data_IF_578312275819
#
_entry.id   IF_578312275819
#
_cell.length_a   1.000
_cell.length_b   1.000
_cell.length_c   1.000
_cell.angle_alpha   90.00
_cell.angle_beta   90.00
_cell.angle_gamma   90.00
#
_symmetry.space_group_name_H-M   'P 1'
#
loop_
_entity.id
_entity.type
_entity.pdbx_description
1 polymer ?
#
# COMPACT_ATOMS: atom_id res chain seq x y z
N UNK A 1 1.85 -3.91 -15.30
CA UNK A 1 2.39 -4.52 -14.12
C UNK A 1 0.80 -4.89 -13.22
N UNK A 2 1.15 -6.41 -12.86
CA UNK A 2 0.34 -7.31 -12.63
C UNK A 2 -0.91 -6.98 -11.04
N UNK A 3 0.01 -6.24 -10.54
CA UNK A 3 -0.66 -5.54 -9.08
C UNK A 3 -1.07 -4.71 -8.99
N UNK A 4 -1.19 -3.74 -10.00
CA UNK A 4 -1.82 -1.99 -10.27
C UNK A 4 -2.97 -2.20 -9.69
N UNK A 5 -4.18 -3.21 -10.85
CA UNK A 5 -5.40 -2.85 -10.51
C UNK A 5 -5.78 -3.13 -9.35
N UNK A 6 -5.17 -4.26 -8.28
CA UNK A 6 -5.18 -4.41 -7.05
C UNK A 6 -5.13 -3.51 -5.81
N UNK A 7 -3.69 -2.29 -6.13
CA UNK A 7 -3.16 -1.46 -5.61
C UNK A 7 -4.49 -0.05 -5.49
N UNK A 8 -4.76 0.08 -7.37
CA UNK A 8 -5.73 1.18 -7.06
C UNK A 8 -6.71 1.04 -6.28
N UNK A 9 -7.38 0.30 -6.65
CA UNK A 9 -8.91 -0.21 -6.08
C UNK A 9 -8.82 -0.16 -4.45
N UNK A 10 -7.92 -1.19 -3.91
CA UNK A 10 -7.60 -0.82 -2.32
C UNK A 10 -7.70 0.48 -1.68
N UNK A 11 -6.65 1.12 -2.68
CA UNK A 11 -6.70 2.64 -2.39
C UNK A 11 -8.03 3.58 -2.53
N UNK A 12 -8.82 3.18 -3.32
CA UNK A 12 -9.54 4.07 -3.75
C UNK A 12 -10.46 3.43 -3.43
N UNK A 13 -11.20 2.28 -2.88
CA UNK A 13 -11.87 1.99 -2.11
C UNK A 13 -12.25 2.12 -0.39
N UNK A 14 -10.69 1.92 0.28
CA UNK A 14 -10.48 1.69 1.35
C UNK A 14 -9.65 2.81 2.16
N UNK A 15 -9.13 3.41 0.75
CA UNK A 15 -8.02 5.09 1.25
C UNK A 15 -6.96 4.35 1.81
N UNK A 16 -6.59 3.23 2.11
CA UNK A 16 -5.16 2.09 2.36
C UNK A 16 -4.68 1.85 1.52
N UNK A 17 -3.38 1.76 1.32
CA UNK A 17 -2.06 1.17 0.64
C UNK A 17 -1.87 -0.23 1.15
N UNK A 18 -1.90 -1.28 0.29
CA UNK A 18 -1.05 -2.56 0.62
C UNK A 18 0.48 -2.37 0.66
N UNK A 19 0.70 -3.15 2.04
CA UNK A 19 2.17 -3.14 2.47
C UNK A 19 2.66 -4.56 0.93
N UNK A 20 3.78 -3.87 0.47
CA UNK A 20 4.38 -5.13 -0.63
C UNK A 20 5.81 -4.87 -0.50
N UNK A 21 6.58 -6.39 -0.55
CA UNK A 21 6.24 -8.00 -0.59
C UNK A 21 4.75 -7.79 0.28
N UNK A 22 3.95 -8.90 0.32
CA UNK A 22 2.88 -9.12 0.98
C UNK A 22 3.61 -10.22 1.78
N UNK A 23 3.05 -10.03 3.30
CA UNK A 23 3.23 -10.44 4.40
C UNK A 23 4.05 -10.33 5.45
N UNK A 24 4.81 -8.64 4.67
CA UNK A 24 5.66 -8.02 5.47
C UNK A 24 4.45 -7.31 6.95
N UNK A 25 5.55 -6.99 7.93
CA UNK A 25 4.42 -5.54 8.83
C UNK A 25 4.97 -4.49 8.45
N UNK A 26 4.04 -3.56 8.47
CA UNK A 26 4.12 -2.24 8.79
C UNK A 26 3.53 -1.72 9.77
N UNK A 27 4.60 -0.52 10.70
CA UNK A 27 4.63 0.07 12.06
C UNK A 27 4.29 1.38 11.92
N UNK A 28 3.57 2.09 12.98
CA UNK A 28 3.71 3.23 12.77
C UNK A 28 4.74 3.87 13.40
N UNK A 29 5.38 5.11 12.78
CA UNK A 29 6.50 5.57 12.42
C UNK A 29 7.56 5.03 11.72
N UNK A 30 7.48 3.89 10.91
CA UNK A 30 8.04 3.09 9.95
C UNK A 30 8.68 4.34 9.19
N UNK A 31 9.84 4.82 9.01
CA UNK A 31 10.50 6.05 8.11
C UNK A 31 10.79 4.75 6.42
N UNK A 32 10.34 5.09 5.26
CA UNK A 32 10.78 4.19 4.19
C UNK A 32 11.14 5.06 3.29
N UNK A 33 11.42 4.58 1.90
CA UNK A 33 11.41 4.87 0.39
C UNK A 33 10.41 4.24 -0.35
N UNK A 34 10.03 4.26 -1.76
CA UNK A 34 9.39 3.37 -2.32
C UNK A 34 11.21 3.74 -4.01
N UNK A 35 11.40 2.38 -3.58
CA UNK A 35 12.43 2.05 -5.08
C UNK A 35 11.75 0.45 -5.80
N UNK A 36 11.83 0.70 -7.03
CA UNK A 36 11.85 0.31 -7.38
C UNK A 36 10.21 -1.22 -7.24
N UNK A 37 9.25 -0.35 -7.24
CA UNK A 37 7.84 -1.02 -6.90
C UNK A 37 7.94 -1.52 -4.98
N UNK A 38 8.63 -1.44 -4.48
CA UNK A 38 8.81 -1.55 -3.20
C UNK A 38 9.26 -0.75 -2.02
N UNK A 39 8.44 -0.70 -1.22
CA UNK A 39 8.59 -0.26 0.60
C UNK A 39 10.23 -0.91 1.08
N UNK A 40 10.77 -0.24 1.09
CA UNK A 40 12.22 -0.08 1.78
C UNK A 40 12.18 0.84 3.13
N UNK A 41 12.03 -0.30 4.07
CA UNK A 41 12.00 0.63 5.48
C UNK A 41 13.36 0.67 5.62
N UNK A 42 13.34 2.13 6.18
CA UNK A 42 14.84 2.62 6.31
C UNK A 42 15.38 2.42 7.67
N UNK A 43 14.37 3.04 8.95
CA UNK A 43 14.45 2.59 10.25
C UNK A 43 12.77 2.88 10.80
N UNK A 44 12.88 2.91 12.10
CA UNK A 44 11.38 2.87 12.55
C UNK A 44 11.85 4.48 13.58
N UNK A 45 11.09 5.42 13.49
CA UNK A 45 11.12 6.70 14.22
C UNK A 45 10.86 6.96 15.59
N UNK A 46 10.02 5.88 16.06
CA UNK A 46 9.50 5.62 17.65
C UNK A 46 11.17 4.92 18.57
N UNK A 47 11.93 4.37 17.60
CA UNK A 47 12.60 3.26 18.42
C UNK A 47 14.32 3.64 17.62
N UNK A 48 14.49 4.34 16.62
CA UNK A 48 15.93 4.18 16.13
C UNK A 48 15.98 5.89 16.30
N UNK A 49 15.26 7.11 16.45
CA UNK A 49 15.31 8.16 16.80
C UNK A 49 15.17 8.93 18.01
N UNK A 50 16.08 9.68 18.74
CA UNK A 50 15.75 10.25 19.99
C UNK A 50 14.70 11.44 19.14
N UNK A 51 13.76 10.94 19.64
CA UNK A 51 12.29 11.68 19.73
C UNK A 51 11.83 12.49 20.72
N UNK A 52 12.19 13.60 21.41
CA UNK A 52 11.51 14.16 22.63
C UNK A 52 9.52 13.70 22.67
N UNK A 53 9.16 13.59 21.97
CA UNK A 53 7.74 13.41 21.72
C UNK A 53 7.66 11.73 21.18
N UNK A 54 7.48 11.05 22.13
CA UNK A 54 7.33 9.90 21.34
C UNK A 54 6.39 9.35 20.67
N UNK A 55 6.08 8.75 19.72
CA UNK A 55 4.56 7.87 19.47
C UNK A 55 3.55 7.44 19.81
N UNK A 56 2.79 7.94 20.23
CA UNK A 56 1.43 7.37 20.64
C UNK A 56 0.50 7.19 19.25
N UNK A 57 0.43 5.92 19.85
CA UNK A 57 -0.63 5.19 19.08
C UNK A 57 -2.45 5.16 19.43
N UNK A 58 -3.10 5.38 18.64
CA UNK A 58 -4.85 5.23 18.85
C UNK A 58 -5.06 3.68 19.58
N UNK A 59 -5.77 3.72 20.69
CA UNK A 59 -6.75 1.81 20.75
C UNK A 59 -7.25 1.57 18.99
N UNK A 60 -6.66 0.51 18.71
CA UNK A 60 -7.10 -0.64 17.35
C UNK A 60 -8.76 -0.64 17.27
N UNK A 61 -9.15 0.27 16.30
CA UNK A 61 -10.44 0.36 15.96
C UNK A 61 -11.13 -0.42 14.85
N UNK A 62 -12.51 -0.83 14.83
CA UNK A 62 -12.62 -1.76 13.76
C UNK A 62 -12.89 -0.73 12.14
N UNK A 63 -12.65 -1.23 10.72
CA UNK A 63 -13.00 -0.58 9.60
C UNK A 63 -13.85 -1.17 9.20
N UNK A 64 -15.04 -0.50 8.52
CA UNK A 64 -15.96 -1.11 7.42
C UNK A 64 -15.85 -2.13 6.85
N UNK A 65 -15.84 -3.50 6.97
CA UNK A 65 -15.33 -4.86 6.52
C UNK A 65 -15.69 -4.48 4.58
N UNK A 66 -17.19 -3.91 4.53
CA UNK A 66 -17.39 -4.07 2.71
C UNK A 66 -15.95 -3.07 2.20
N UNK A 67 -15.08 -2.16 2.50
CA UNK A 67 -14.61 -1.68 1.85
C UNK A 67 -12.83 -2.39 2.15
N UNK A 68 -13.41 -4.02 2.08
CA UNK A 68 -12.16 -4.85 2.32
C UNK A 68 -12.70 -5.87 1.41
N UNK A 69 -13.67 -6.12 0.27
CA UNK A 69 -14.01 -7.33 -0.25
C UNK A 69 -14.38 -6.25 -2.03
N UNK A 70 -12.57 -7.07 -2.37
CA UNK A 70 -13.01 -6.29 -4.06
C UNK A 70 -12.56 -7.35 -4.91
N UNK A 71 -13.44 -7.51 -6.08
CA UNK A 71 -12.86 -8.26 -7.70
C UNK A 71 -12.92 -7.67 -8.62
N UNK A 72 -12.35 -7.60 -9.42
CA UNK A 72 -11.97 -7.12 -10.82
C UNK A 72 -11.52 -7.82 -11.91
N UNK A 73 -12.65 -8.11 -12.97
CA UNK A 73 -12.46 -8.62 -13.87
C UNK A 73 -12.33 -10.12 -13.54
N UNK A 74 -12.93 -10.78 -12.62
CA UNK A 74 -13.11 -11.97 -11.75
C UNK A 74 -14.72 -12.66 -12.30
N UNK A 75 -14.96 -13.18 -12.97
CA UNK A 75 -16.32 -14.28 -12.64
C UNK A 75 -16.53 -15.42 -11.58
N UNK A 76 -17.08 -16.18 -11.02
CA UNK A 76 -17.81 -16.82 -10.68
C UNK A 76 -18.22 -17.77 -11.96
N UNK A 77 -17.87 -18.90 -12.48
CA UNK A 77 -18.36 -19.97 -13.43
C UNK A 77 -18.87 -21.12 -13.44
N UNK A 78 -18.80 -21.77 -11.99
CA UNK A 78 -19.84 -22.72 -11.70
C UNK A 78 -19.42 -22.91 -10.25
N UNK A 79 -20.82 -23.13 -9.57
CA UNK A 79 -21.12 -23.40 -8.10
C UNK A 79 -21.66 -24.65 -7.85
N UNK A 80 -21.14 -25.78 -7.76
CA UNK A 80 -21.61 -27.02 -7.93
C UNK A 80 -21.86 -27.78 -6.28
N UNK A 81 -22.74 -28.61 -5.82
CA UNK A 81 -22.57 -29.79 -4.75
C UNK A 81 -21.58 -31.31 -5.21
N UNK A 82 -20.69 -31.20 -4.92
CA UNK A 82 -20.00 -32.46 -4.70
C UNK A 82 -20.43 -33.76 -3.77
N UNK A 83 -21.06 -34.84 -4.15
CA UNK A 83 -21.37 -36.00 -3.04
C UNK A 83 -20.00 -36.73 -3.68
N UNK A 84 -19.40 -36.77 -2.04
CA UNK A 84 -18.10 -37.72 -2.19
C UNK A 84 -18.81 -38.59 -0.86
N UNK A 85 -18.76 -39.78 -1.60
CA UNK A 85 -18.99 -41.36 -1.16
C UNK A 85 -17.32 -41.85 -0.69
N UNK A 86 -17.52 -42.16 0.79
CA UNK A 86 -16.19 -42.96 1.04
C UNK A 86 -16.77 -44.15 2.02
N UNK A 87 -16.95 -45.25 1.81
CA UNK A 87 -17.54 -46.40 2.47
C UNK A 87 -19.01 -46.00 2.58
N UNK A 88 -19.99 -45.97 3.86
CA UNK A 88 -20.91 -45.78 4.13
C UNK A 88 -21.38 -43.99 4.42
N UNK A 89 -19.73 -43.50 4.64
CA UNK A 89 -20.65 -41.77 4.65
C UNK A 89 -20.94 -41.28 3.42
N UNK A 90 -21.91 -40.58 3.62
CA UNK A 90 -22.10 -39.40 2.28
C UNK A 90 -21.68 -38.13 2.76
N UNK A 91 -20.35 -37.63 2.02
CA UNK A 91 -19.97 -36.05 2.41
C UNK A 91 -20.55 -35.43 1.41
N UNK A 92 -21.30 -34.03 1.45
CA UNK A 92 -21.86 -33.00 0.43
C UNK A 92 -20.72 -31.89 0.46
N UNK A 93 -19.73 -31.96 -0.23
CA UNK A 93 -18.59 -30.23 -0.61
C UNK A 93 -19.56 -29.93 -1.34
N UNK A 94 -19.32 -28.58 -1.38
CA UNK A 94 -19.46 -27.33 -2.34
C UNK A 94 -18.49 -27.09 -3.34
N UNK A 95 -18.69 -26.91 -4.63
CA UNK A 95 -17.46 -26.81 -5.14
C UNK A 95 -17.85 -25.62 -5.79
N UNK A 96 -16.75 -24.30 -5.82
CA UNK A 96 -16.86 -22.67 -6.60
C UNK A 96 -15.58 -22.77 -7.58
N UNK A 97 -16.08 -22.32 -8.91
CA UNK A 97 -14.52 -21.78 -9.92
C UNK A 97 -14.78 -20.45 -10.16
N UNK A 98 -13.84 -19.90 -10.16
CA UNK A 98 -13.62 -18.40 -10.64
C UNK A 98 -12.83 -18.40 -12.16
N UNK A 99 -13.00 -17.75 -12.61
CA UNK A 99 -12.05 -17.36 -13.92
C UNK A 99 -12.13 -15.97 -14.13
N UNK A 100 -10.79 -15.18 -14.51
CA UNK A 100 -10.03 -14.43 -14.60
C UNK A 100 -9.59 -13.85 -15.93
N UNK A 101 -10.54 -12.70 -16.24
CA UNK A 101 -10.73 -12.48 -17.69
C UNK A 101 -9.39 -11.91 -18.36
N UNK A 102 -8.65 -11.07 -17.48
CA UNK A 102 -7.41 -11.12 -18.12
C UNK A 102 -5.52 -11.12 -17.15
N UNK A 103 -4.84 -10.66 -17.53
CA UNK A 103 -3.94 -10.52 -16.48
C UNK A 103 -3.80 -9.27 -15.81
N UNK A 104 -3.32 -9.25 -14.24
CA UNK A 104 -3.60 -8.94 -12.87
C UNK A 104 -5.57 -8.09 -12.75
N UNK A 105 -6.07 -8.82 -13.33
CA UNK A 105 -7.94 -9.55 -12.51
C UNK A 105 -7.61 -9.37 -11.82
N UNK A 106 -8.26 -9.75 -10.70
CA UNK A 106 -7.98 -10.10 -8.70
C UNK A 106 -9.66 -10.68 -7.81
N UNK A 107 -8.68 -11.58 -7.29
CA UNK A 107 -9.90 -11.80 -6.33
C UNK A 107 -9.58 -11.39 -5.15
N UNK A 108 -10.06 -10.46 -3.88
CA UNK A 108 -8.98 -10.10 -2.60
C UNK A 108 -10.51 -10.03 -1.95
N UNK A 109 -10.79 -10.48 -0.22
CA UNK A 109 -11.71 -10.59 0.63
C UNK A 109 -10.12 -9.82 1.70
N UNK A 110 -11.04 -9.18 2.75
CA UNK A 110 -10.20 -9.23 4.45
C UNK A 110 -11.11 -9.20 5.13
N UNK A 111 -10.66 -10.30 6.29
CA UNK A 111 -12.20 -9.98 7.36
C UNK A 111 -11.43 -9.21 8.26
N UNK A 112 -12.74 -8.39 9.48
CA UNK A 112 -12.46 -8.13 10.74
C UNK A 112 -10.90 -7.13 10.29
N UNK A 113 -11.38 -6.18 9.71
CA UNK A 113 -9.72 -4.71 9.55
C UNK A 113 -10.02 -4.02 10.53
N UNK A 114 -8.79 -3.97 11.10
CA UNK A 114 -8.76 -3.23 12.64
C UNK A 114 -7.13 -2.12 12.10
N UNK A 115 -7.69 -0.96 12.58
CA UNK A 115 -7.02 0.06 12.37
C UNK A 115 -6.46 0.85 13.60
N UNK A 116 -5.19 0.87 13.44
CA UNK A 116 -3.90 2.28 14.19
C UNK A 116 -3.61 3.42 14.15
N UNK A 117 -3.38 4.51 14.43
CA UNK A 117 -3.34 6.13 13.98
C UNK A 117 -2.53 6.52 15.29
N UNK A 118 -1.70 7.03 14.96
CA UNK A 118 -0.71 8.04 15.40
C UNK A 118 -1.45 9.42 15.70
N UNK A 119 -1.50 9.51 16.67
CA UNK A 119 -2.51 10.31 17.32
C UNK A 119 -1.60 11.62 17.54
N UNK A 120 -0.67 11.65 17.91
CA UNK A 120 0.35 13.03 17.94
C UNK A 120 1.06 13.40 17.06
N UNK A 121 0.75 13.01 15.64
CA UNK A 121 1.31 13.83 14.26
C UNK A 121 1.76 14.90 14.50
N UNK A 122 1.38 15.81 15.14
CA UNK A 122 1.60 17.34 14.69
C UNK A 122 3.06 17.51 15.63
N UNK A 123 2.57 16.53 16.41
CA UNK A 123 3.71 17.34 17.75
C UNK A 123 5.39 16.17 17.23
N UNK A 124 5.01 15.06 16.27
CA UNK A 124 6.44 14.76 16.19
C UNK A 124 6.88 14.96 14.43
N UNK A 125 5.53 15.72 13.75
CA UNK A 125 6.06 15.79 12.51
C UNK A 125 6.89 17.10 12.58
N UNK A 126 7.26 17.83 13.10
CA UNK A 126 8.49 19.08 12.99
C UNK A 126 9.49 18.19 13.12
N UNK A 127 9.80 17.68 14.59
CA UNK A 127 10.94 16.86 14.85
C UNK A 127 11.31 15.71 13.69
N UNK A 128 10.43 15.43 13.32
CA UNK A 128 11.08 14.52 12.04
C UNK A 128 11.80 15.04 10.92
N UNK A 129 11.00 16.30 10.60
CA UNK A 129 12.23 17.23 9.46
C UNK A 129 13.05 17.19 9.78
N UNK A 130 13.66 17.71 10.90
CA UNK A 130 14.80 18.01 11.61
C UNK A 130 15.66 16.94 11.51
N UNK A 131 15.43 15.92 12.09
CA UNK A 131 15.85 14.45 12.48
C UNK A 131 16.42 13.97 11.43
N UNK A 132 15.46 14.00 10.91
CA UNK A 132 15.57 12.56 9.37
C UNK A 132 16.71 13.88 8.31
N UNK A 133 16.61 15.06 8.10
CA UNK A 133 17.28 16.08 7.51
C UNK A 133 18.30 15.98 7.68
N UNK A 134 18.99 16.38 9.21
CA UNK A 134 20.21 16.04 9.72
C UNK A 134 20.92 14.62 9.93
N UNK A 135 20.08 13.98 9.97
CA UNK A 135 20.70 12.60 9.86
C UNK A 135 21.88 12.35 8.65
N UNK A 136 22.36 11.28 8.69
CA UNK A 136 23.26 10.80 7.81
C UNK A 136 23.26 10.46 6.53
N UNK A 137 21.40 10.44 6.20
CA UNK A 137 21.03 9.75 5.07
C UNK A 137 20.38 11.26 4.86
N UNK A 138 20.71 12.22 4.88
CA UNK A 138 20.06 13.51 4.29
C UNK A 138 18.92 13.28 3.36
N UNK A 139 17.52 12.35 3.64
CA UNK A 139 16.97 12.10 3.14
C UNK A 139 15.99 12.96 2.13
N UNK A 140 16.01 13.35 0.96
CA UNK A 140 15.41 14.12 -0.32
C UNK A 140 13.74 13.59 -0.12
N UNK A 141 13.48 12.08 0.05
CA UNK A 141 11.94 11.96 -0.49
C UNK A 141 11.94 10.41 0.79
N UNK A 142 11.22 11.05 1.71
CA UNK A 142 10.82 9.78 2.98
C UNK A 142 9.19 10.06 2.69
N UNK A 143 8.70 9.07 3.26
CA UNK A 143 7.33 8.79 3.73
C UNK A 143 7.77 7.94 5.19
N UNK A 144 7.02 8.09 6.10
CA UNK A 144 6.23 7.90 7.55
C UNK A 144 5.04 7.35 7.32
N UNK A 145 5.22 6.13 8.08
CA UNK A 145 3.43 5.36 8.08
C UNK A 145 3.17 6.26 9.26
N UNK A 146 1.98 6.99 9.22
CA UNK A 146 0.99 7.80 10.31
C UNK A 146 -0.24 6.38 10.61
N UNK A 147 -0.56 5.83 9.94
CA UNK A 147 -1.86 5.06 10.35
C UNK A 147 -1.34 3.39 9.73
N UNK A 148 -1.61 2.31 10.69
CA UNK A 148 -1.88 0.67 10.01
C UNK A 148 -3.37 0.45 9.90
N UNK A 149 -3.57 -0.38 8.88
CA UNK A 149 -4.51 -1.52 9.08
C UNK A 149 -4.05 -2.99 8.93
N UNK A 150 -4.65 -3.94 10.05
CA UNK A 150 -4.15 -5.25 10.10
C UNK A 150 -5.39 -5.99 9.71
N UNK A 151 -5.19 -7.08 8.98
CA UNK A 151 -6.37 -8.56 8.82
C UNK A 151 -6.22 -9.48 9.38
N UNK A 152 -6.41 -10.25 9.82
CA UNK A 152 -6.08 -11.42 10.63
C UNK A 152 -6.45 -12.20 9.42
N UNK A 153 -7.00 -12.77 8.77
CA UNK A 153 -7.82 -13.44 7.88
C UNK A 153 -8.07 -12.88 6.04
N UNK A 154 -7.62 -12.91 5.43
CA UNK A 154 -7.72 -12.09 3.80
C UNK A 154 -7.61 -13.81 2.68
N UNK A 155 -8.15 -12.94 1.76
CA UNK A 155 -7.31 -13.88 0.60
C UNK A 155 -7.30 -12.75 -0.37
N UNK A 156 -6.43 -13.02 -1.24
CA UNK A 156 -5.84 -12.55 -2.50
C UNK A 156 -5.32 -13.34 -3.50
N UNK A 157 -6.24 -13.60 -4.35
CA UNK A 157 -6.05 -14.10 -5.84
C UNK A 157 -5.66 -13.25 -7.35
N UNK A 158 -4.16 -13.27 -8.01
CA UNK A 158 -3.98 -11.93 -9.39
C UNK A 158 -3.78 -13.08 -10.17
N UNK A 159 -4.34 -13.09 -11.24
CA UNK A 159 -3.93 -13.80 -12.77
C UNK A 159 -2.89 -13.20 -13.10
N UNK A 160 -1.80 -13.99 -13.62
CA UNK A 160 -0.64 -13.62 -14.72
C UNK A 160 -1.27 -13.59 -15.86
N UNK A 161 -2.14 -14.66 -16.39
CA UNK A 161 -3.00 -14.85 -17.78
C UNK A 161 -4.25 -14.60 -17.55
N UNK A 162 -4.90 -14.01 -19.12
CA UNK A 162 -5.86 -14.75 -19.19
C UNK A 162 -6.27 -15.83 -19.45
N UNK A 163 -7.62 -15.86 -18.73
CA UNK A 163 -8.37 -17.38 -18.45
C UNK A 163 -7.91 -17.94 -16.80
N UNK A 164 -6.96 -17.22 -16.06
CA UNK A 164 -6.58 -18.11 -14.99
C UNK A 164 -7.89 -18.67 -14.40
N UNK A 165 -7.84 -19.93 -13.87
CA UNK A 165 -8.68 -20.12 -12.93
C UNK A 165 -8.51 -20.92 -11.76
N UNK A 166 -9.15 -20.43 -10.45
CA UNK A 166 -9.59 -20.54 -9.38
C UNK A 166 -10.45 -21.54 -8.78
N UNK A 167 -10.38 -22.99 -8.17
CA UNK A 167 -10.95 -23.71 -7.81
C UNK A 167 -10.97 -24.05 -6.47
N UNK A 168 -12.25 -23.58 -5.87
CA UNK A 168 -12.37 -24.15 -4.01
C UNK A 168 -13.20 -24.77 -4.01
N UNK A 169 -12.83 -25.67 -2.94
CA UNK A 169 -14.35 -26.88 -2.15
C UNK A 169 -14.18 -25.98 -0.80
N UNK A 170 -15.41 -26.51 -0.24
CA UNK A 170 -15.45 -26.43 1.29
C UNK A 170 -16.77 -27.02 1.84
N UNK A 171 -17.17 -26.71 2.97
CA UNK A 171 -18.18 -27.54 3.29
C UNK A 171 -19.45 -26.16 3.11
N UNK A 172 -20.97 -27.22 2.92
CA UNK A 172 -21.62 -26.49 3.19
C UNK A 172 -22.14 -25.20 3.77
N UNK A 173 -21.84 -24.64 3.70
CA UNK A 173 -21.99 -23.65 4.64
C UNK A 173 -23.12 -22.46 3.74
N UNK A 174 -23.71 -21.35 4.18
CA UNK A 174 -24.37 -20.07 4.12
C UNK A 174 -23.99 -18.85 3.00
N UNK A 175 -22.48 -19.12 2.93
CA UNK A 175 -22.01 -18.31 2.44
C UNK A 175 -21.79 -18.38 1.02
N UNK A 176 -22.12 -17.09 0.47
CA UNK A 176 -22.18 -17.21 -1.02
C UNK A 176 -21.21 -17.88 -1.69
N UNK A 177 -19.87 -17.19 -1.29
CA UNK A 177 -17.99 -17.07 -1.96
C UNK A 177 -17.73 -18.20 -0.77
N UNK A 178 -17.30 -19.13 -1.49
CA UNK A 178 -16.40 -20.19 -0.55
C UNK A 178 -14.90 -19.35 -0.59
N UNK A 179 -14.27 -18.66 -0.99
CA UNK A 179 -13.01 -17.88 -0.73
C UNK A 179 -13.06 -16.98 0.44
N UNK A 180 -14.01 -16.48 0.91
CA UNK A 180 -15.18 -15.72 2.32
C UNK A 180 -14.50 -16.65 3.48
N UNK A 181 -14.35 -17.63 3.45
CA UNK A 181 -14.86 -18.87 4.57
C UNK A 181 -13.87 -18.91 5.04
N UNK A 182 -13.77 -19.46 5.98
CA UNK A 182 -12.25 -20.21 6.85
C UNK A 182 -11.78 -21.53 6.76
N UNK A 183 -12.52 -21.81 6.09
CA UNK A 183 -12.04 -23.73 5.72
C UNK A 183 -12.50 -23.76 4.39
N UNK A 184 -11.91 -23.46 3.20
CA UNK A 184 -11.65 -23.50 1.95
C UNK A 184 -10.50 -24.69 1.62
N UNK A 185 -10.52 -25.73 0.91
CA UNK A 185 -9.74 -26.75 0.06
C UNK A 185 -9.37 -26.29 -1.34
N UNK A 186 -8.31 -25.54 -1.42
CA UNK A 186 -7.88 -25.45 -2.87
C UNK A 186 -8.07 -26.84 -4.04
N UNK A 187 -8.56 -26.97 -4.66
CA UNK A 187 -8.60 -28.19 -5.67
C UNK A 187 -8.09 -27.56 -7.04
N UNK A 188 -7.84 -26.55 -7.41
CA UNK A 188 -7.33 -26.47 -8.28
C UNK A 188 -6.73 -25.08 -8.33
N UNK A 189 -5.23 -24.06 -9.06
CA UNK A 189 -5.18 -22.78 -9.39
C UNK A 189 -4.58 -22.81 -10.66
N UNK A 190 -4.26 -21.97 -11.94
CA UNK A 190 -3.87 -22.14 -13.03
C UNK A 190 -3.69 -20.62 -13.74
N UNK A 191 -2.41 -20.68 -13.89
CA UNK A 191 -2.40 -19.14 -14.81
C UNK A 191 -2.21 -17.71 -13.71
N UNK A 192 -2.66 -18.34 -12.35
CA UNK A 192 -2.23 -17.37 -11.59
C UNK A 192 -0.81 -16.51 -11.00
N UNK A 193 -0.46 -15.18 -11.01
CA UNK A 193 0.34 -14.54 -10.63
C UNK A 193 1.07 -14.61 -8.79
N UNK A 194 0.31 -14.49 -8.44
CA UNK A 194 -0.16 -14.64 -6.71
C UNK A 194 -1.17 -15.14 -6.21
N UNK A 195 -1.41 -16.10 -5.33
CA UNK A 195 -2.33 -16.85 -4.61
C UNK A 195 -2.01 -16.78 -3.08
N UNK A 196 -2.95 -16.04 -2.27
CA UNK A 196 -2.78 -16.64 -0.73
C UNK A 196 -4.30 -16.07 -0.52
N UNK A 197 -4.41 -17.50 0.53
CA UNK A 197 -5.48 -17.55 1.48
C UNK A 197 -4.90 -18.19 3.10
N UNK A 198 -5.02 -17.57 3.83
CA UNK A 198 -4.25 -17.61 5.05
C UNK A 198 -4.48 -16.97 6.52
N UNK A 199 -4.93 -17.24 7.46
CA UNK A 199 -5.17 -17.12 8.99
C UNK A 199 -4.11 -16.81 9.80
N UNK A 200 -2.83 -17.25 9.11
CA UNK A 200 -1.63 -16.95 9.69
C UNK A 200 -0.56 -15.69 9.97
N UNK A 201 -0.19 -15.33 8.51
CA UNK A 201 -0.40 -13.85 8.55
C UNK A 201 -0.68 -12.74 8.21
N UNK A 202 -1.05 -11.99 9.09
CA UNK A 202 -2.25 -11.11 8.94
C UNK A 202 -1.44 -9.86 7.75
N UNK A 203 -2.39 -9.79 6.76
CA UNK A 203 -1.88 -8.62 5.37
C UNK A 203 -2.24 -7.31 6.20
N UNK A 204 -0.95 -6.39 6.07
CA UNK A 204 -1.20 -5.10 6.44
C UNK A 204 -0.68 -3.67 5.44
N UNK A 205 -1.82 -3.19 5.44
CA UNK A 205 -2.12 -1.53 4.53
C UNK A 205 -1.71 -0.81 5.96
N UNK A 206 -1.31 0.44 5.47
CA UNK A 206 -0.93 1.22 5.94
C UNK A 206 -1.32 3.19 5.08
N UNK A 207 -1.37 4.17 6.07
CA UNK A 207 -1.53 5.50 4.99
C UNK A 207 0.10 6.29 5.73
N UNK A 208 0.56 7.18 4.82
CA UNK A 208 1.81 7.32 5.06
C UNK A 208 1.84 9.10 4.84
N UNK A 209 2.61 9.91 5.39
CA UNK A 209 2.62 10.83 5.08
C UNK A 209 4.12 11.03 4.24
N UNK A 210 4.50 11.47 2.91
CA UNK A 210 5.37 12.09 2.70
C UNK A 210 6.16 13.26 2.45
N UNK A 211 7.85 13.37 2.69
CA UNK A 211 8.12 14.47 2.53
C UNK A 211 8.52 15.26 1.51
N UNK A 212 7.71 16.16 1.61
CA UNK A 212 7.94 17.16 0.02
C UNK A 212 8.22 18.46 0.34
N UNK A 213 8.94 19.24 -0.74
CA UNK A 213 9.02 20.77 -0.68
C UNK A 213 7.84 21.30 -0.31
N UNK A 214 8.13 22.56 0.40
CA UNK A 214 6.82 23.27 1.35
C UNK A 214 6.69 24.21 -0.01
N UNK A 215 5.34 24.23 0.15
CA UNK A 215 4.50 24.81 -1.42
C UNK A 215 5.20 26.38 -1.49
N UNK A 216 5.72 27.68 -0.16
CA UNK A 216 6.31 28.56 -0.29
C UNK A 216 7.38 28.30 -0.84
N UNK A 217 8.43 27.21 -0.56
CA UNK A 217 9.77 27.63 -1.09
C UNK A 217 9.70 26.99 -2.50
N UNK A 218 8.56 26.22 -3.19
CA UNK A 218 8.24 25.37 -4.34
C UNK A 218 8.24 27.16 -5.23
N UNK A 219 7.19 28.07 -4.61
CA UNK A 219 6.90 29.31 -5.18
C UNK A 219 8.09 29.93 -5.61
N UNK A 220 9.07 29.98 -4.36
CA UNK A 220 10.10 30.73 -4.41
C UNK A 220 11.56 30.15 -5.62
N UNK A 221 11.30 29.19 -5.88
CA UNK A 221 12.21 28.83 -6.57
C UNK A 221 12.11 28.62 -8.56
N UNK A 222 10.34 28.71 -8.00
CA UNK A 222 10.07 28.64 -9.53
C UNK A 222 10.04 30.27 -9.78
N UNK A 223 9.76 31.24 -8.92
CA UNK A 223 10.25 33.03 -9.10
C UNK A 223 11.54 32.73 -9.61
N UNK A 224 12.36 32.38 -8.92
CA UNK A 224 13.86 32.24 -9.01
C UNK A 224 14.67 31.92 -10.56
N UNK A 225 13.77 30.83 -10.75
CA UNK A 225 13.99 30.50 -11.89
C UNK A 225 13.36 31.28 -12.74
N UNK A 226 12.26 31.50 -13.08
CA UNK A 226 11.62 32.79 -14.05
C UNK A 226 12.68 33.97 -14.16
N UNK A 227 13.20 34.80 -12.94
CA UNK A 227 13.99 36.12 -12.65
C UNK A 227 15.41 35.60 -13.58
N UNK A 228 16.17 34.68 -13.73
CA UNK A 228 17.29 34.19 -13.73
C UNK A 228 17.49 33.68 -15.23
N UNK A 229 16.31 33.88 -16.65
CA UNK A 229 16.31 34.37 -17.47
C UNK A 229 16.96 33.70 -18.83
N UNK A 230 18.08 32.55 -18.25
CA UNK A 230 19.32 32.01 -19.02
C UNK A 230 18.32 30.67 -19.70
N UNK A 231 17.35 30.60 -19.03
CA UNK A 231 17.10 29.16 -19.39
C UNK A 231 15.69 29.24 -20.45
N UNK A 232 15.76 30.02 -21.43
CA UNK A 232 14.73 29.55 -22.41
C UNK A 232 14.03 28.36 -22.54
N UNK A 233 13.28 27.82 -21.85
CA UNK A 233 12.17 26.52 -22.43
C UNK A 233 11.92 25.94 -23.13
N UNK A 234 13.37 25.54 -24.18
CA UNK A 234 13.21 24.56 -25.58
C UNK A 234 11.99 23.43 -24.75
N UNK A 235 11.89 22.92 -23.66
CA UNK A 235 11.02 22.01 -22.88
C UNK A 235 9.72 22.21 -22.39
N UNK A 236 8.11 21.85 -22.31
CA UNK A 236 6.88 22.09 -21.87
C UNK A 236 7.23 22.42 -20.55
N UNK A 237 6.87 23.15 -19.82
CA UNK A 237 6.66 24.12 -18.38
C UNK A 237 6.93 23.28 -17.65
N UNK A 238 5.79 21.65 -18.38
CA UNK A 238 5.36 20.36 -17.52
C UNK A 238 6.49 19.64 -17.19
N UNK A 239 7.72 19.57 -17.54
CA UNK A 239 8.71 18.72 -17.48
C UNK A 239 9.54 19.35 -16.51
N UNK A 240 9.44 20.69 -16.26
CA UNK A 240 9.74 21.32 -15.08
C UNK A 240 9.14 20.62 -13.96
N UNK A 241 7.89 21.33 -13.88
CA UNK A 241 6.89 20.66 -12.59
C UNK A 241 7.43 19.27 -12.19
N UNK A 242 7.73 18.50 -12.70
CA UNK A 242 8.02 17.51 -12.69
C UNK A 242 9.82 16.75 -12.74
N UNK A 243 10.44 17.91 -12.58
CA UNK A 243 11.66 18.19 -12.34
C UNK A 243 12.47 18.20 -11.04
N UNK A 244 13.19 17.20 -10.18
CA UNK A 244 13.11 17.65 -9.43
C UNK A 244 13.93 18.72 -8.00
N UNK A 245 13.15 19.58 -7.71
CA UNK A 245 13.10 20.80 -7.68
C UNK A 245 14.53 21.03 -6.28
N UNK A 246 14.25 19.75 -5.48
CA UNK A 246 15.52 19.00 -4.72
C UNK A 246 16.62 19.05 -4.99
N UNK A 247 17.09 19.06 -6.22
CA UNK A 247 18.35 19.28 -6.98
C UNK A 247 19.11 20.68 -7.05
N UNK A 248 18.67 21.49 -7.08
CA UNK A 248 18.30 22.75 -6.96
C UNK A 248 18.67 23.70 -5.71
N UNK A 249 18.18 23.02 -4.61
CA UNK A 249 18.51 23.03 -3.26
C UNK A 249 20.36 23.05 -2.59
N UNK A 250 21.09 23.95 -2.81
CA UNK A 250 22.01 23.92 -2.02
C UNK A 250 23.13 23.65 -0.80
N UNK A 251 23.41 23.27 -0.62
CA UNK A 251 23.85 22.24 0.79
C UNK A 251 23.75 23.29 2.26
N UNK A 252 23.71 24.79 1.95
CA UNK A 252 23.89 25.82 2.57
C UNK A 252 22.75 25.90 3.08
N UNK A 253 21.47 25.78 2.19
CA UNK A 253 20.30 26.29 2.26
C UNK A 253 19.07 25.31 3.47
N UNK A 254 19.88 23.96 3.38
CA UNK A 254 19.22 22.79 4.34
C UNK A 254 20.04 23.32 5.60
N UNK A 255 19.66 23.85 6.18
CA UNK A 255 20.02 24.02 7.96
C UNK A 255 19.54 23.64 9.21
N UNK A 256 19.15 23.36 10.16
CA UNK A 256 18.75 23.42 10.99
C UNK A 256 17.65 24.26 11.51
N UNK A 257 18.15 25.20 11.51
CA UNK A 257 16.74 26.15 11.47
C UNK A 257 15.80 27.01 10.25
N UNK A 258 16.23 26.16 8.91
CA UNK A 258 15.75 26.32 7.64
C UNK A 258 14.74 25.16 7.18
N UNK A 259 15.51 24.32 7.99
CA UNK A 259 14.76 22.89 7.25
C UNK A 259 13.11 22.63 7.48
N UNK A 260 12.56 23.11 8.30
CA UNK A 260 11.02 23.10 8.69
C UNK A 260 10.64 24.11 7.64
N UNK A 261 11.02 25.45 7.45
CA UNK A 261 10.74 26.18 6.62
C UNK A 261 10.75 25.56 4.73
N UNK A 262 11.29 24.79 4.77
CA UNK A 262 11.60 24.25 3.52
C UNK A 262 11.09 22.90 2.96
N UNK A 263 10.69 22.04 4.31
CA UNK A 263 9.72 20.74 3.98
C UNK A 263 8.49 20.74 4.83
N UNK A 264 7.38 20.27 3.97
CA UNK A 264 6.31 19.71 4.45
C UNK A 264 5.90 18.47 3.99
N UNK A 265 4.93 17.67 4.78
CA UNK A 265 4.39 16.81 5.23
C UNK A 265 3.37 16.59 4.48
N UNK A 266 2.97 15.37 3.37
CA UNK A 266 1.61 15.88 2.64
C UNK A 266 1.29 14.28 2.57
N UNK A 267 -0.15 13.97 2.29
CA UNK A 267 -0.51 12.63 2.31
C UNK A 267 0.07 12.33 0.96
N UNK A 268 0.36 10.55 1.53
CA UNK A 268 0.93 9.79 -0.05
C UNK A 268 -0.58 9.72 -0.57
N UNK A 269 -0.60 9.80 -2.18
CA UNK A 269 -1.20 10.10 -3.14
C UNK A 269 -1.25 8.39 -3.63
N UNK A 270 -2.28 8.43 -4.71
CA UNK A 270 -2.61 7.64 -5.76
C UNK A 270 -1.14 7.43 -6.79
N UNK A 271 -0.77 8.62 -6.61
CA UNK A 271 0.47 8.73 -7.60
C UNK A 271 2.33 7.90 -6.75
N UNK A 272 1.84 7.67 -5.61
CA UNK A 272 2.56 7.11 -4.66
C UNK A 272 2.06 5.71 -4.55
N UNK A 273 0.80 5.28 -4.87
CA UNK A 273 0.70 4.00 -5.13
C UNK A 273 0.82 3.18 -6.19
N UNK A 274 1.14 4.51 -7.18
CA UNK A 274 1.45 3.94 -9.25
C UNK A 274 2.99 3.46 -8.77
N UNK A 275 3.82 3.81 -7.92
CA UNK A 275 5.52 4.11 -7.85
C UNK A 275 5.62 2.81 -7.30
N UNK A 276 4.31 2.05 -6.62
CA UNK A 276 4.21 0.88 -5.33
C UNK A 276 4.48 -0.01 -6.54
N UNK A 277 3.62 -0.04 -7.85
CA UNK A 277 3.18 -0.87 -8.89
C UNK A 277 4.45 -0.97 -9.84
N UNK A 278 5.68 -0.16 -10.00
CA UNK A 278 6.20 -0.08 -11.11
C UNK A 278 7.47 -1.44 -10.77
N UNK A 279 7.52 -2.34 -11.98
CA UNK A 279 8.53 -3.35 -12.07
C UNK A 279 9.82 -2.74 -12.06
N UNK A 280 10.90 -3.29 -10.89
CA UNK A 280 12.32 -3.24 -11.33
C UNK A 280 12.63 -3.55 -13.20
N UNK A 281 13.23 -2.16 -13.55
CA UNK A 281 13.57 -1.82 -14.99
C UNK A 281 14.86 -2.47 -15.14
#
# INVERSE_FOLDING_TARGET
>A
MIYKDFFFDSYNDSGWIPVHPFGLQAELGDVFQIHQGRMLTLLNAGCDLDLVNHIHANEAFPLRNDDWRHARNCLKVDDSLIVEQQFEEQSVKRQQTFRFDKAGAYLFYGDNPMATYMRNWSQVAPELIVKLTQSKYTFREAYVVTAVARMSRWGLAIAATEGAELMLEGEREHSLCLFEQQRCNITNSSGLAFFEHNDERPMHFFKAKKLTISDRKFDEYLHELYKRGTYKPQLPIDNWLHSNLLSLSTTEQLNINTCQDFFQWQDATLDDVLLLTQAPR
#
